data_IF_053707180417
#
_entry.id   IF_053707180417
#
_cell.length_a   1.000
_cell.length_b   1.000
_cell.length_c   1.000
_cell.angle_alpha   90.00
_cell.angle_beta   90.00
_cell.angle_gamma   90.00
#
_symmetry.space_group_name_H-M   'P 1'
#
loop_
_entity.id
_entity.type
_entity.pdbx_description
1 polymer ?
#
# COMPACT_ATOMS: atom_id res chain seq x y z
N UNK A 1 -1.08 -41.78 23.70
CA UNK A 1 -2.40 -41.37 22.78
C UNK A 1 -3.30 -40.71 23.12
N UNK A 2 -3.28 -39.41 24.69
CA UNK A 2 -3.59 -38.91 25.38
C UNK A 2 -3.77 -37.20 25.04
N UNK A 3 -1.94 -36.89 24.86
CA UNK A 3 -1.51 -36.10 24.53
C UNK A 3 -1.52 -35.41 23.26
N UNK A 4 -1.16 -36.28 21.91
CA UNK A 4 -1.86 -35.89 20.95
C UNK A 4 -2.94 -35.09 20.55
N UNK A 5 -4.37 -35.32 21.05
CA UNK A 5 -5.47 -34.90 21.27
C UNK A 5 -6.15 -33.64 21.69
N UNK A 6 -4.77 -33.23 22.63
CA UNK A 6 -4.76 -32.03 23.38
C UNK A 6 -3.95 -31.09 22.41
N UNK A 7 -2.86 -31.07 21.84
CA UNK A 7 -2.22 -30.63 21.42
C UNK A 7 -2.85 -30.33 19.94
N UNK A 8 -3.66 -30.80 19.17
CA UNK A 8 -4.40 -30.95 18.08
C UNK A 8 -5.62 -29.11 18.95
N UNK A 9 -5.99 -29.66 19.55
CA UNK A 9 -7.33 -28.78 20.45
C UNK A 9 -6.47 -27.24 20.55
N UNK A 10 -5.33 -27.02 20.73
CA UNK A 10 -4.59 -26.08 21.47
C UNK A 10 -4.05 -25.48 19.79
N UNK A 11 -3.77 -25.94 18.52
CA UNK A 11 -3.42 -25.81 17.74
C UNK A 11 -4.78 -25.12 16.92
N UNK A 12 -5.75 -25.77 16.74
CA UNK A 12 -6.87 -24.62 16.58
C UNK A 12 -6.99 -23.76 17.27
N UNK A 13 -7.11 -23.35 18.60
CA UNK A 13 -7.08 -22.60 19.76
C UNK A 13 -6.03 -21.31 19.11
N UNK A 14 -5.11 -21.19 18.53
CA UNK A 14 -3.75 -20.25 18.24
C UNK A 14 -4.38 -19.44 16.58
N UNK A 15 -5.38 -20.87 15.98
CA UNK A 15 -5.30 -20.33 14.21
C UNK A 15 -6.84 -19.67 14.31
N UNK A 16 -7.60 -19.77 15.38
CA UNK A 16 -8.78 -19.12 15.48
C UNK A 16 -8.73 -17.96 16.21
N UNK A 17 -8.09 -17.57 16.69
CA UNK A 17 -7.62 -16.22 17.43
C UNK A 17 -6.48 -14.96 16.07
N UNK A 18 -5.66 -15.86 15.43
CA UNK A 18 -4.84 -15.49 14.39
C UNK A 18 -6.33 -14.78 13.17
N UNK A 19 -7.68 -14.68 13.20
CA UNK A 19 -8.17 -14.15 12.00
C UNK A 19 -8.88 -13.19 12.87
N UNK A 20 -8.25 -12.22 13.74
CA UNK A 20 -9.17 -11.15 14.32
C UNK A 20 -8.54 -9.60 14.15
N UNK A 21 -7.47 -10.23 13.97
CA UNK A 21 -5.94 -9.02 13.78
C UNK A 21 -6.36 -8.62 12.60
N UNK A 22 -6.28 -7.12 12.25
CA UNK A 22 -6.15 -6.62 11.34
C UNK A 22 -7.02 -6.05 10.06
N UNK A 23 -8.05 -5.42 10.59
CA UNK A 23 -8.85 -3.93 9.50
C UNK A 23 -7.97 -3.33 9.69
N UNK A 24 -6.86 -3.00 9.48
CA UNK A 24 -6.37 -1.68 9.38
C UNK A 24 -7.02 -0.94 7.92
N UNK A 25 -7.25 0.47 7.80
CA UNK A 25 -7.18 0.93 6.70
C UNK A 25 -6.54 0.51 5.77
N UNK A 26 -6.78 -0.64 4.82
CA UNK A 26 -5.74 -0.37 3.55
C UNK A 26 -6.42 0.92 3.02
N UNK A 27 -5.22 1.95 2.96
CA UNK A 27 -5.06 2.82 2.44
C UNK A 27 -4.37 2.29 0.75
N UNK A 28 -5.37 2.00 -0.17
CA UNK A 28 -4.67 0.83 -1.30
C UNK A 28 -3.83 1.95 -1.93
N UNK A 29 -2.67 1.76 -1.56
CA UNK A 29 -1.36 1.90 -1.97
C UNK A 29 -1.24 1.40 -3.64
N UNK A 30 -1.34 2.06 -4.30
CA UNK A 30 -1.48 1.90 -5.82
C UNK A 30 0.37 1.85 -6.36
N UNK A 31 1.31 1.24 -6.19
CA UNK A 31 2.22 0.90 -6.39
C UNK A 31 2.50 0.96 -7.47
N UNK A 32 2.24 1.94 -8.81
CA UNK A 32 2.41 2.00 -10.21
C UNK A 32 4.10 2.05 -10.41
N UNK A 33 4.66 0.68 -11.33
CA UNK A 33 6.00 0.75 -11.55
C UNK A 33 6.36 2.04 -12.23
N UNK A 34 6.03 2.61 -13.05
CA UNK A 34 6.20 3.99 -14.13
C UNK A 34 6.53 5.22 -13.57
N UNK A 35 6.66 5.38 -12.46
CA UNK A 35 7.34 7.08 -12.25
C UNK A 35 8.03 6.82 -11.21
N UNK A 36 9.33 7.51 -11.27
CA UNK A 36 9.93 7.97 -9.84
C UNK A 36 9.63 8.78 -9.11
N UNK A 37 7.80 9.22 -8.95
CA UNK A 37 7.53 10.20 -8.16
C UNK A 37 6.59 9.54 -7.11
N UNK A 38 7.00 10.02 -5.66
CA UNK A 38 5.89 9.76 -4.76
C UNK A 38 4.68 10.68 -5.34
N UNK A 39 3.82 10.13 -4.80
CA UNK A 39 2.08 10.98 -5.18
C UNK A 39 0.96 10.11 -3.94
N UNK A 40 0.54 10.77 -4.12
CA UNK A 40 -1.25 10.34 -3.89
C UNK A 40 -2.35 11.01 -4.70
N UNK A 41 -3.33 10.35 -4.38
CA UNK A 41 -4.95 10.55 -5.08
C UNK A 41 -5.48 10.27 -4.38
N UNK A 42 -6.22 12.11 -3.93
CA UNK A 42 -7.14 12.31 -3.26
C UNK A 42 -8.48 13.14 -4.63
N UNK A 43 -9.89 12.89 -3.99
CA UNK A 43 -10.72 13.24 -5.06
C UNK A 43 -10.48 13.48 -6.88
N UNK A 44 -9.98 12.24 -7.09
CA UNK A 44 -9.80 12.09 -8.35
C UNK A 44 -7.99 13.03 -8.95
N UNK A 45 -7.47 13.69 -8.02
CA UNK A 45 -6.52 14.67 -8.26
C UNK A 45 -5.46 14.08 -7.96
N UNK A 46 -3.89 13.89 -8.82
CA UNK A 46 -2.56 13.92 -8.00
C UNK A 46 -1.87 14.75 -7.39
N UNK A 47 -1.28 14.68 -6.69
CA UNK A 47 -0.11 15.71 -5.71
C UNK A 47 0.68 14.79 -5.60
N UNK A 48 1.46 15.20 -6.73
CA UNK A 48 3.30 14.75 -6.05
C UNK A 48 4.10 15.34 -5.05
N UNK A 49 4.36 14.54 -4.01
CA UNK A 49 5.43 14.55 -2.89
C UNK A 49 6.38 14.77 -2.86
N UNK A 50 7.05 13.71 -3.69
CA UNK A 50 8.23 13.69 -3.63
C UNK A 50 9.02 13.11 -5.31
N UNK A 51 10.12 13.17 -5.77
CA UNK A 51 10.90 12.62 -6.75
C UNK A 51 11.92 11.82 -6.07
N UNK A 52 12.12 10.81 -6.73
CA UNK A 52 13.30 9.69 -6.23
C UNK A 52 13.88 9.26 -7.08
N UNK A 53 14.07 9.40 -8.12
CA UNK A 53 14.92 9.57 -8.97
C UNK A 53 16.04 10.10 -9.06
N UNK A 54 17.06 10.07 -9.60
CA UNK A 54 18.60 10.65 -10.25
C UNK A 54 18.70 11.91 -10.95
N UNK A 55 17.59 11.78 -11.84
CA UNK A 55 17.53 13.02 -12.98
C UNK A 55 17.66 14.47 -12.23
N UNK A 56 18.42 14.98 -12.67
CA UNK A 56 18.51 16.76 -12.65
C UNK A 56 17.57 17.35 -13.58
N UNK A 57 16.70 16.95 -13.82
CA UNK A 57 15.83 17.68 -14.92
C UNK A 57 14.60 16.30 -14.96
N UNK A 58 13.31 16.74 -14.67
CA UNK A 58 12.22 15.74 -14.88
C UNK A 58 11.07 16.35 -15.61
N UNK A 59 11.06 15.65 -16.73
CA UNK A 59 9.27 16.19 -16.89
C UNK A 59 7.93 15.46 -16.13
N UNK A 60 7.84 16.61 -15.47
CA UNK A 60 6.45 16.08 -14.99
C UNK A 60 5.34 15.10 -15.62
N UNK A 61 4.75 14.45 -15.99
CA UNK A 61 3.71 13.47 -16.47
C UNK A 61 2.00 14.13 -15.84
N UNK A 62 1.21 14.89 -17.22
CA UNK A 62 0.13 15.10 -17.39
C UNK A 62 -1.09 14.33 -16.17
N UNK A 63 -0.51 12.85 -16.63
CA UNK A 63 -1.68 11.60 -15.66
C UNK A 63 -0.30 11.23 -14.88
N UNK A 64 -1.36 10.20 -14.07
CA UNK A 64 -0.56 9.02 -13.63
C UNK A 64 -1.52 8.23 -12.91
N UNK A 65 -1.72 6.60 -13.49
CA UNK A 65 -2.84 6.12 -12.82
C UNK A 65 -3.71 6.50 -13.45
N UNK A 66 -3.98 7.34 -14.84
CA UNK A 66 -4.90 7.89 -15.24
C UNK A 66 -5.65 9.14 -14.86
N UNK A 67 -5.31 9.62 -13.85
CA UNK A 67 -5.41 10.96 -12.58
C UNK A 67 -4.89 11.79 -13.27
N UNK A 68 -4.90 13.16 -13.54
CA UNK A 68 -4.02 14.27 -13.47
C UNK A 68 -3.92 14.66 -12.86
N UNK A 69 -2.35 15.21 -12.74
CA UNK A 69 -1.39 15.66 -12.00
C UNK A 69 -2.10 17.86 -12.12
N UNK A 70 -1.98 17.29 -10.43
CA UNK A 70 -2.68 18.89 -10.29
C UNK A 70 -1.73 20.02 -9.03
N UNK A 71 -0.80 19.46 -8.62
CA UNK A 71 0.05 19.68 -7.57
C UNK A 71 1.10 19.07 -7.55
N UNK A 72 2.23 19.91 -7.44
CA UNK A 72 3.55 19.52 -7.70
C UNK A 72 4.03 20.12 -5.82
N UNK A 73 4.31 19.35 -4.47
CA UNK A 73 5.08 19.72 -3.83
C UNK A 73 6.44 18.63 -3.44
N UNK A 74 8.05 19.03 -3.69
CA UNK A 74 8.98 18.79 -3.78
C UNK A 74 9.58 19.06 -2.83
#
# INVERSE_FOLDING_TARGET
MKNARVLGLLLLLVLGIGLMVGIGSDDEVYASEVTNFQYSISNGEVTITNYIGDDTIVEIPVTIEGYTVHHVTL
#
